data_IF_535937063640
#
_entry.id   IF_535937063640
#
_cell.length_a   1.000
_cell.length_b   1.000
_cell.length_c   1.000
_cell.angle_alpha   90.00
_cell.angle_beta   90.00
_cell.angle_gamma   90.00
#
_symmetry.space_group_name_H-M   'P 1'
#
loop_
_entity.id
_entity.type
_entity.pdbx_description
1 polymer ?
#
# COMPACT_ATOMS: atom_id res chain seq x y z
N UNK A 1 -12.80 -3.97 -63.34
CA UNK A 1 -13.55 -3.19 -62.83
C UNK A 1 -12.33 -3.09 -61.64
N UNK A 2 -11.66 -1.47 -61.49
CA UNK A 2 -11.03 -1.17 -60.00
C UNK A 2 -12.10 -0.35 -59.21
N UNK A 3 -12.49 -1.17 -58.32
CA UNK A 3 -13.44 -0.59 -57.42
C UNK A 3 -12.13 -0.35 -56.16
N UNK A 4 -11.79 1.33 -56.20
CA UNK A 4 -10.99 2.09 -54.71
C UNK A 4 -11.49 1.60 -53.74
N UNK A 5 -10.87 0.77 -52.98
CA UNK A 5 -11.02 0.60 -51.64
C UNK A 5 -10.69 1.19 -50.70
N UNK A 6 -11.75 2.57 -50.44
CA UNK A 6 -10.80 3.17 -49.17
C UNK A 6 -11.08 2.85 -48.01
N UNK A 7 -10.16 2.69 -46.73
CA UNK A 7 -10.63 2.06 -46.02
C UNK A 7 -11.22 3.16 -44.94
N UNK A 8 -11.81 2.83 -44.13
CA UNK A 8 -12.99 3.73 -43.45
C UNK A 8 -12.08 3.48 -41.61
N UNK A 9 -11.27 4.18 -41.79
CA UNK A 9 -10.37 3.98 -40.63
C UNK A 9 -11.31 4.64 -38.89
N UNK A 10 -11.97 5.65 -39.48
CA UNK A 10 -12.75 5.93 -38.24
C UNK A 10 -13.65 5.50 -37.46
N UNK A 11 -13.93 4.53 -38.61
CA UNK A 11 -14.87 3.44 -38.04
C UNK A 11 -14.30 1.91 -36.76
N UNK A 12 -12.96 1.98 -37.29
CA UNK A 12 -12.06 0.96 -36.92
C UNK A 12 -12.02 0.73 -35.19
N UNK A 13 -13.18 0.35 -34.62
CA UNK A 13 -12.86 -0.04 -32.97
C UNK A 13 -12.21 -1.37 -32.77
N UNK A 14 -11.03 -1.77 -32.24
CA UNK A 14 -10.30 -2.56 -31.55
C UNK A 14 -10.53 -3.02 -30.42
N UNK A 15 -11.16 -3.72 -29.77
CA UNK A 15 -11.68 -4.44 -28.45
C UNK A 15 -10.72 -5.23 -28.11
N UNK A 16 -9.38 -4.98 -27.41
CA UNK A 16 -8.52 -5.73 -27.01
C UNK A 16 -9.32 -6.14 -25.37
N UNK A 17 -9.55 -7.50 -25.66
CA UNK A 17 -9.91 -8.50 -24.23
C UNK A 17 -8.64 -8.84 -23.28
N UNK A 18 -7.48 -8.23 -23.66
CA UNK A 18 -6.43 -7.98 -22.35
C UNK A 18 -6.82 -7.06 -21.51
N UNK A 19 -7.20 -5.86 -21.78
CA UNK A 19 -7.17 -4.95 -21.29
C UNK A 19 -8.59 -4.58 -20.52
N UNK A 20 -10.01 -5.54 -20.63
CA UNK A 20 -11.34 -5.44 -20.15
C UNK A 20 -10.73 -5.28 -18.45
N UNK A 21 -10.23 -5.99 -17.97
CA UNK A 21 -9.97 -5.87 -16.26
C UNK A 21 -9.41 -4.86 -16.21
N UNK A 22 -8.90 -4.23 -16.69
CA UNK A 22 -8.02 -2.55 -16.39
C UNK A 22 -8.92 -1.49 -15.87
N UNK A 23 -8.35 -0.68 -15.25
CA UNK A 23 -9.36 0.56 -14.78
C UNK A 23 -9.24 1.43 -15.54
N UNK A 24 -10.21 2.05 -16.84
CA UNK A 24 -9.89 3.44 -16.99
C UNK A 24 -10.74 4.25 -17.23
N UNK A 25 -9.93 5.60 -16.52
CA UNK A 25 -11.00 6.58 -16.13
C UNK A 25 -10.75 7.65 -17.79
N UNK A 26 -11.39 8.48 -17.80
CA UNK A 26 -11.64 8.77 -19.54
C UNK A 26 -10.84 8.40 -20.19
N UNK A 27 -9.58 9.04 -21.22
CA UNK A 27 -9.01 8.14 -22.03
C UNK A 27 -7.54 7.57 -21.29
N UNK A 28 -7.61 7.81 -20.28
CA UNK A 28 -6.29 7.27 -19.20
C UNK A 28 -6.39 6.12 -18.32
N UNK A 29 -5.07 5.05 -18.70
CA UNK A 29 -5.11 4.04 -18.07
C UNK A 29 -4.46 4.27 -16.28
N UNK A 30 -5.46 3.85 -15.22
CA UNK A 30 -4.62 3.61 -14.46
C UNK A 30 -3.61 3.68 -13.82
N UNK A 31 -2.82 2.25 -14.44
CA UNK A 31 -2.03 1.66 -14.01
C UNK A 31 -0.92 2.45 -14.77
N UNK A 32 -0.56 3.32 -15.86
CA UNK A 32 0.64 4.06 -16.79
C UNK A 32 0.36 5.55 -15.77
N UNK A 33 -0.49 5.71 -14.91
CA UNK A 33 -0.63 6.75 -13.84
C UNK A 33 -0.30 6.51 -12.50
N UNK A 34 0.03 5.29 -12.07
CA UNK A 34 0.12 4.92 -11.00
C UNK A 34 2.10 4.25 -11.35
N UNK A 35 2.18 4.05 -12.48
CA UNK A 35 3.64 3.15 -12.40
C UNK A 35 4.93 4.86 -13.37
N UNK A 36 4.15 6.05 -13.28
CA UNK A 36 4.68 7.22 -13.62
C UNK A 36 4.53 8.01 -12.53
N UNK A 37 4.75 7.87 -11.07
CA UNK A 37 4.50 8.41 -10.33
C UNK A 37 5.33 9.18 -9.55
N UNK A 38 6.64 8.95 -10.72
CA UNK A 38 8.15 10.04 -10.35
C UNK A 38 8.17 11.11 -11.72
N UNK A 39 7.32 10.41 -12.65
CA UNK A 39 7.74 11.68 -13.74
C UNK A 39 6.70 12.96 -13.39
N UNK A 40 7.14 14.23 -13.99
CA UNK A 40 6.42 15.37 -14.05
C UNK A 40 6.02 15.85 -15.18
N UNK A 41 6.21 14.78 -16.09
CA UNK A 41 5.51 15.05 -17.81
C UNK A 41 4.14 14.11 -17.58
N UNK A 42 3.32 14.72 -16.56
CA UNK A 42 1.75 14.29 -16.77
C UNK A 42 0.99 14.56 -17.58
N UNK A 43 0.34 13.87 -18.45
CA UNK A 43 -0.86 13.88 -19.53
C UNK A 43 -1.51 14.40 -19.20
N UNK A 44 -1.75 14.71 -18.15
CA UNK A 44 -3.29 15.25 -17.33
C UNK A 44 -3.46 16.79 -17.77
N UNK A 45 -4.23 16.71 -18.61
CA UNK A 45 -5.01 18.30 -19.60
C UNK A 45 -5.93 18.81 -18.71
N UNK A 46 -6.57 18.26 -17.72
CA UNK A 46 -8.11 18.70 -17.17
C UNK A 46 -7.98 18.07 -15.51
N UNK A 47 -6.84 18.19 -15.15
CA UNK A 47 -7.17 17.83 -13.77
C UNK A 47 -8.15 17.62 -12.66
N UNK A 48 -9.16 19.15 -12.58
CA UNK A 48 -9.76 18.40 -11.69
C UNK A 48 -11.37 17.72 -12.23
N UNK A 49 -11.43 17.87 -13.68
CA UNK A 49 -12.85 17.02 -14.91
C UNK A 49 -12.08 15.46 -14.58
N UNK A 50 -11.02 14.85 -14.53
CA UNK A 50 -10.24 13.72 -14.53
C UNK A 50 -10.24 13.41 -12.82
N UNK A 51 -9.87 13.90 -11.99
CA UNK A 51 -10.02 14.21 -10.45
C UNK A 51 -11.55 13.21 -10.07
N UNK A 52 -12.67 14.42 -10.57
CA UNK A 52 -14.21 14.35 -10.41
C UNK A 52 -14.23 13.20 -11.05
N UNK A 53 -13.84 12.35 -12.40
CA UNK A 53 -14.15 11.12 -13.12
C UNK A 53 -13.69 9.86 -12.25
N UNK A 54 -12.55 10.30 -11.50
CA UNK A 54 -11.57 9.40 -10.26
C UNK A 54 -12.61 8.94 -9.24
N UNK A 55 -13.38 10.22 -8.93
CA UNK A 55 -13.96 10.10 -7.59
C UNK A 55 -15.47 9.26 -8.08
N UNK A 56 -16.33 9.60 -8.85
CA UNK A 56 -16.87 9.00 -8.95
C UNK A 56 -17.07 7.32 -9.09
N UNK A 57 -15.78 7.33 -10.20
CA UNK A 57 -15.14 5.52 -10.32
C UNK A 57 -15.48 5.09 -8.62
N UNK A 58 -13.86 5.90 -7.52
CA UNK A 58 -14.32 5.21 -6.57
C UNK A 58 -15.61 4.25 -5.91
N UNK A 59 -16.34 5.89 -6.04
CA UNK A 59 -17.77 5.60 -4.89
C UNK A 59 -18.72 4.39 -5.48
N UNK A 60 -18.52 4.16 -7.15
CA UNK A 60 -19.54 3.18 -7.54
C UNK A 60 -18.19 1.92 -7.54
N UNK A 61 -17.55 1.93 -7.06
CA UNK A 61 -16.52 0.49 -7.42
C UNK A 61 -16.85 -0.35 -6.12
N UNK A 62 -17.69 -1.56 -6.40
CA UNK A 62 -17.66 -2.67 -4.89
C UNK A 62 -16.79 -3.41 -4.56
N UNK A 63 -15.76 -3.18 -5.18
CA UNK A 63 -14.35 -4.44 -4.93
C UNK A 63 -13.58 -3.31 -4.32
N UNK A 64 -13.25 -3.79 -2.78
CA UNK A 64 -11.68 -3.08 -1.95
C UNK A 64 -10.81 -2.61 -2.92
N UNK A 65 -9.87 -3.43 -3.66
CA UNK A 65 -8.65 -3.81 -4.12
C UNK A 65 -8.72 -2.30 -5.50
N UNK A 66 -9.93 -2.55 -6.14
CA UNK A 66 -10.51 -1.50 -7.29
C UNK A 66 -10.62 0.03 -6.66
N UNK A 67 -11.41 0.03 -5.25
CA UNK A 67 -11.37 1.00 -4.84
C UNK A 67 -9.83 1.62 -3.74
N UNK A 68 -9.20 1.00 -3.45
CA UNK A 68 -7.89 1.27 -3.12
C UNK A 68 -7.11 1.54 -4.22
N UNK A 69 -6.73 0.92 -5.46
CA UNK A 69 -6.21 1.92 -6.45
C UNK A 69 -7.23 3.29 -6.90
N UNK A 70 -7.97 3.66 -7.13
CA UNK A 70 -8.68 4.81 -7.24
C UNK A 70 -8.38 5.87 -6.12
N UNK A 71 -8.09 5.33 -4.86
CA UNK A 71 -7.98 6.05 -3.84
C UNK A 71 -6.19 6.58 -4.03
N UNK A 72 -5.64 5.58 -3.92
CA UNK A 72 -3.94 5.83 -4.56
C UNK A 72 -3.82 6.62 -5.80
N UNK A 73 -4.45 6.80 -7.14
CA UNK A 73 -4.52 7.94 -7.90
C UNK A 73 -5.07 8.68 -7.93
N UNK A 74 -6.23 8.74 -6.52
CA UNK A 74 -6.76 10.10 -6.77
C UNK A 74 -5.80 10.64 -5.41
N UNK A 75 -5.10 10.24 -4.70
CA UNK A 75 -3.92 10.73 -3.95
C UNK A 75 -2.75 11.39 -4.93
N UNK A 76 -2.33 10.87 -5.76
CA UNK A 76 -1.54 11.14 -6.87
C UNK A 76 -1.68 12.58 -7.23
N UNK A 77 -3.23 12.27 -7.94
CA UNK A 77 -3.58 13.29 -8.58
C UNK A 77 -3.75 14.38 -8.29
N UNK A 78 -4.65 14.39 -6.99
CA UNK A 78 -4.61 15.65 -5.90
C UNK A 78 -3.21 16.37 -5.37
N UNK A 79 -2.01 15.31 -4.63
CA UNK A 79 -0.96 15.81 -4.73
C UNK A 79 0.04 16.78 -6.16
N UNK A 80 -0.12 16.38 -7.03
CA UNK A 80 0.45 17.02 -7.98
C UNK A 80 -0.67 18.41 -8.47
N UNK A 81 -1.63 18.20 -8.17
CA UNK A 81 -2.71 19.40 -8.89
C UNK A 81 -3.56 20.09 -8.03
N UNK A 82 -3.31 19.99 -6.53
CA UNK A 82 -4.50 20.68 -5.70
C UNK A 82 -4.55 21.82 -5.84
N UNK A 83 -3.61 22.49 -6.38
CA UNK A 83 -4.00 24.61 -6.64
C UNK A 83 -5.52 24.23 -8.15
N UNK A 84 -5.24 23.40 -8.68
CA UNK A 84 -6.16 23.49 -9.90
C UNK A 84 -7.57 22.61 -9.53
N UNK A 85 -7.24 21.89 -8.72
CA UNK A 85 -8.79 20.98 -8.47
C UNK A 85 -9.10 21.83 -7.29
N UNK A 86 -8.43 22.64 -6.27
CA UNK A 86 -9.02 23.39 -4.75
C UNK A 86 -9.40 22.50 -3.78
N UNK A 87 -10.17 23.19 -3.02
CA UNK A 87 -10.85 21.87 -2.00
C UNK A 87 -11.70 21.36 -2.60
N UNK A 88 -11.23 20.29 -1.75
CA UNK A 88 -12.22 18.69 -2.35
C UNK A 88 -13.61 18.94 -1.20
N UNK A 89 -14.87 18.76 -2.06
CA UNK A 89 -15.98 18.98 -0.87
C UNK A 89 -16.75 18.01 -0.36
N UNK A 90 -15.78 16.81 -0.59
CA UNK A 90 -16.34 15.61 0.48
C UNK A 90 -15.09 14.87 1.50
N UNK A 91 -14.54 16.10 1.85
CA UNK A 91 -13.54 15.60 3.04
C UNK A 91 -14.17 14.96 3.97
N UNK A 92 -15.13 15.57 4.81
CA UNK A 92 -16.40 15.21 5.57
C UNK A 92 -16.18 13.07 4.99
N UNK A 93 -16.67 12.77 4.25
CA UNK A 93 -17.04 11.87 3.92
C UNK A 93 -15.59 10.67 4.28
N UNK A 94 -14.39 11.32 3.21
CA UNK A 94 -13.47 10.56 3.43
C UNK A 94 -13.35 10.26 5.10
N UNK A 95 -13.08 11.39 5.98
CA UNK A 95 -12.67 11.72 7.18
C UNK A 95 -13.80 10.32 7.89
N UNK A 96 -15.13 10.54 7.70
CA UNK A 96 -16.18 9.51 8.50
C UNK A 96 -15.83 8.03 7.94
N UNK A 97 -14.96 7.88 6.57
CA UNK A 97 -14.50 6.50 6.01
C UNK A 97 -13.64 5.97 6.32
N UNK A 98 -12.80 6.57 7.14
CA UNK A 98 -11.49 6.17 7.63
C UNK A 98 -12.15 5.80 9.03
N UNK A 99 -12.74 6.12 9.70
CA UNK A 99 -13.22 5.81 10.97
C UNK A 99 -13.85 4.42 10.88
N UNK A 100 -14.90 4.58 9.94
CA UNK A 100 -15.36 2.66 9.71
C UNK A 100 -15.13 1.86 8.94
N UNK A 101 -13.69 2.21 9.03
CA UNK A 101 -12.64 1.38 7.92
C UNK A 101 -12.16 0.16 8.79
N UNK A 102 -12.49 -1.16 8.35
CA UNK A 102 -11.82 -1.88 9.08
C UNK A 102 -10.98 -2.88 7.99
N UNK A 103 -10.76 -2.55 7.14
CA UNK A 103 -9.32 -3.12 5.73
C UNK A 103 -8.00 -2.40 5.95
N UNK A 104 -7.50 -2.94 6.17
CA UNK A 104 -5.78 -2.48 6.46
C UNK A 104 -5.17 -1.93 5.15
N UNK A 105 -5.75 -2.49 4.03
CA UNK A 105 -5.26 -1.53 3.16
C UNK A 105 -5.96 -0.22 2.40
N UNK A 106 -7.41 -0.55 2.35
CA UNK A 106 -7.97 0.71 2.57
C UNK A 106 -7.40 1.91 3.41
N UNK A 107 -7.87 1.55 4.55
CA UNK A 107 -7.07 2.44 5.86
C UNK A 107 -5.77 2.86 5.63
N UNK A 108 -5.18 1.80 5.07
CA UNK A 108 -3.54 2.96 4.78
C UNK A 108 -3.67 3.96 3.78
N UNK A 109 -4.78 3.28 2.41
CA UNK A 109 -5.04 4.31 1.25
C UNK A 109 -5.77 5.62 1.74
N UNK A 110 -6.52 5.74 2.32
CA UNK A 110 -7.18 6.43 2.83
C UNK A 110 -5.94 7.78 4.29
N UNK A 111 -5.57 6.96 4.57
CA UNK A 111 -4.62 8.00 5.17
C UNK A 111 -3.61 8.47 4.28
N UNK A 112 -3.25 7.68 3.78
CA UNK A 112 -2.40 8.63 1.99
C UNK A 112 -3.05 9.37 1.60
N UNK A 113 -4.53 9.62 1.44
CA UNK A 113 -5.32 10.35 0.69
C UNK A 113 -5.22 11.78 1.46
N UNK A 114 -5.64 11.57 2.77
CA UNK A 114 -5.66 12.40 3.88
C UNK A 114 -4.62 13.15 4.14
N UNK A 115 -3.23 12.69 3.94
CA UNK A 115 -1.84 13.48 3.82
C UNK A 115 -2.24 14.37 2.21
N UNK A 116 -2.33 14.33 1.41
CA UNK A 116 -2.74 15.62 0.57
C UNK A 116 -3.43 16.15 0.25
N UNK A 117 -4.86 15.79 0.66
CA UNK A 117 -6.08 16.65 1.12
C UNK A 117 -5.30 18.10 2.11
N UNK A 118 -4.42 17.78 3.60
CA UNK A 118 -4.18 18.51 4.50
C UNK A 118 -3.34 19.66 3.23
N UNK A 119 -2.87 19.34 2.23
CA UNK A 119 -2.51 20.48 1.29
C UNK A 119 -3.30 21.60 0.56
N UNK A 120 -4.29 21.75 1.24
CA UNK A 120 -5.31 22.91 0.68
C UNK A 120 -6.15 23.29 2.29
N UNK A 121 -6.01 24.27 2.41
CA UNK A 121 -6.47 25.15 4.02
C UNK A 121 -7.68 24.72 4.52
N UNK A 122 -8.98 24.92 3.32
CA UNK A 122 -10.18 24.28 3.95
C UNK A 122 -10.39 23.32 3.88
N UNK A 123 -9.75 21.66 3.59
CA UNK A 123 -9.94 20.51 3.56
C UNK A 123 -9.25 20.25 4.90
N UNK A 124 -8.32 21.31 5.47
CA UNK A 124 -7.25 20.92 7.04
C UNK A 124 -8.68 21.63 8.31
N UNK A 125 -9.80 22.58 8.08
CA UNK A 125 -10.27 22.91 8.53
C UNK A 125 -11.74 21.84 8.56
N UNK A 126 -12.20 21.18 7.59
CA UNK A 126 -13.27 20.03 7.62
C UNK A 126 -12.79 18.88 8.42
N UNK A 127 -11.32 18.70 7.91
CA UNK A 127 -10.92 17.37 8.89
C UNK A 127 -10.37 17.52 10.24
N UNK A 128 -10.33 19.50 10.76
CA UNK A 128 -10.35 19.21 12.09
C UNK A 128 -12.11 19.27 12.84
N UNK A 129 -12.87 19.75 12.37
CA UNK A 129 -14.16 19.92 12.59
C UNK A 129 -15.09 18.61 12.31
N UNK A 130 -14.94 17.60 11.46
CA UNK A 130 -15.38 16.58 11.59
C UNK A 130 -14.13 15.06 12.47
N UNK A 131 -13.76 15.55 13.27
CA UNK A 131 -12.81 14.67 14.57
C UNK A 131 -11.36 14.17 14.28
N UNK A 132 -11.02 14.48 13.13
CA UNK A 132 -10.07 13.51 11.99
C UNK A 132 -8.72 13.72 12.92
N UNK A 133 -8.44 14.22 13.25
CA UNK A 133 -7.01 14.29 14.21
C UNK A 133 -7.95 13.49 15.50
N UNK A 134 -8.56 13.05 16.23
CA UNK A 134 -8.72 12.16 16.94
C UNK A 134 -8.70 11.04 16.68
N UNK A 135 -9.28 10.23 14.98
CA UNK A 135 -9.16 9.05 14.43
C UNK A 135 -7.56 8.72 14.32
N UNK A 136 -6.84 9.75 13.56
CA UNK A 136 -5.32 9.91 13.48
C UNK A 136 -4.56 9.89 14.83
N UNK A 137 -5.01 9.97 16.05
CA UNK A 137 -4.37 9.76 17.07
C UNK A 137 -4.49 8.18 17.42
N UNK A 138 -5.79 7.77 17.52
CA UNK A 138 -5.76 6.71 17.93
C UNK A 138 -5.32 5.39 16.25
N UNK A 139 -5.39 5.67 15.50
CA UNK A 139 -4.29 5.24 14.42
C UNK A 139 -2.74 5.54 14.96
N UNK A 140 -2.16 6.04 15.35
CA UNK A 140 -1.08 6.09 15.28
C UNK A 140 -0.32 5.20 16.77
N UNK A 141 -1.79 4.80 17.49
CA UNK A 141 -1.01 3.72 18.45
C UNK A 141 -0.88 2.06 17.30
N UNK A 142 -1.19 2.32 16.62
CA UNK A 142 -0.82 0.67 15.07
C UNK A 142 0.41 1.01 14.82
N UNK A 143 1.36 2.36 14.55
CA UNK A 143 2.27 2.52 13.96
C UNK A 143 3.25 1.39 14.73
N UNK A 144 3.16 1.13 15.98
CA UNK A 144 4.53 0.21 16.37
C UNK A 144 3.65 -0.82 16.45
N UNK A 145 2.66 -1.26 15.63
CA UNK A 145 2.31 -2.89 16.13
C UNK A 145 2.69 -3.58 14.34
N UNK A 146 3.50 -3.32 13.57
CA UNK A 146 4.25 -3.64 12.76
C UNK A 146 5.83 -4.62 12.86
N UNK A 147 4.45 -5.71 13.17
CA UNK A 147 5.12 -6.97 13.67
C UNK A 147 5.48 -7.89 12.57
N UNK A 148 5.65 -7.04 10.80
CA UNK A 148 6.54 -7.44 10.24
C UNK A 148 8.06 -7.76 10.33
N UNK A 149 8.95 -6.86 10.83
CA UNK A 149 10.08 -6.29 11.55
C UNK A 149 10.54 -6.61 12.90
N UNK A 150 9.74 -7.64 13.46
CA UNK A 150 10.40 -8.38 14.55
C UNK A 150 10.97 -10.02 13.92
N UNK A 151 12.14 -10.08 13.28
CA UNK A 151 12.87 -10.71 13.33
C UNK A 151 13.33 -11.19 14.69
N UNK A 152 11.80 -12.39 14.92
CA UNK A 152 12.86 -12.94 16.67
C UNK A 152 14.08 -13.61 16.34
N UNK A 153 15.12 -12.93 17.16
CA UNK A 153 16.30 -13.87 17.10
C UNK A 153 16.36 -15.25 18.19
N UNK A 154 15.38 -15.44 17.83
CA UNK A 154 14.80 -16.72 18.50
C UNK A 154 15.60 -18.11 17.71
N UNK A 155 15.94 -17.46 16.32
CA UNK A 155 16.59 -19.37 15.55
C UNK A 155 18.33 -19.46 16.02
N UNK A 156 19.03 -18.28 16.81
CA UNK A 156 20.44 -18.90 16.55
C UNK A 156 20.87 -19.80 18.26
N UNK A 157 19.50 -20.16 18.65
CA UNK A 157 19.99 -20.67 20.05
C UNK A 157 19.47 -22.30 20.15
N UNK A 158 19.31 -23.08 19.34
CA UNK A 158 19.24 -24.18 18.89
C UNK A 158 20.73 -24.85 18.73
N UNK A 159 21.27 -25.24 19.89
CA UNK A 159 22.25 -26.23 20.46
C UNK A 159 21.69 -27.55 19.56
N UNK A 160 22.00 -28.21 18.22
CA UNK A 160 21.81 -29.27 18.35
C UNK A 160 22.86 -30.25 18.63
N UNK A 161 22.61 -31.11 19.34
CA UNK A 161 23.11 -32.21 20.39
C UNK A 161 23.78 -33.27 19.09
N UNK A 162 25.15 -33.93 19.21
CA UNK A 162 25.49 -34.66 18.07
C UNK A 162 24.76 -35.65 17.87
N UNK A 163 24.49 -35.84 16.78
CA UNK A 163 23.91 -37.34 16.40
C UNK A 163 24.82 -38.80 16.92
N UNK A 164 23.87 -39.16 17.99
CA UNK A 164 23.98 -40.04 18.54
C UNK A 164 24.67 -41.08 17.91
N UNK A 165 26.30 -41.51 17.75
CA UNK A 165 27.24 -42.26 17.43
C UNK A 165 26.50 -43.43 18.60
N UNK A 166 26.24 -44.22 17.97
CA UNK A 166 25.79 -46.19 18.29
C UNK A 166 27.61 -46.27 18.74
N UNK A 167 27.83 -46.53 19.83
CA UNK A 167 29.37 -47.51 19.84
C UNK A 167 30.46 -46.70 20.73
N UNK A 168 30.27 -46.22 21.71
CA UNK A 168 31.37 -45.76 22.79
C UNK A 168 31.23 -45.58 24.02
N UNK A 169 31.62 -45.96 25.13
CA UNK A 169 30.77 -45.83 26.51
C UNK A 169 31.34 -44.60 26.93
N UNK A 170 29.93 -44.02 27.26
CA UNK A 170 30.51 -42.62 27.92
C UNK A 170 31.31 -42.54 29.14
N UNK A 171 32.31 -41.52 28.87
CA UNK A 171 33.18 -40.91 29.55
C UNK A 171 32.40 -40.15 30.98
N UNK A 172 31.87 -41.46 31.79
CA UNK A 172 32.06 -40.31 33.10
C UNK A 172 33.19 -39.92 34.15
N UNK A 173 32.95 -38.71 34.47
CA UNK A 173 33.77 -37.82 35.74
C UNK A 173 33.63 -38.35 36.84
N UNK A 174 34.42 -38.82 37.34
CA UNK A 174 35.05 -39.38 38.40
C UNK A 174 36.10 -38.36 39.23
N UNK A 175 35.53 -37.68 40.35
CA UNK A 175 36.18 -36.44 41.22
C UNK A 175 36.83 -36.95 42.00
N UNK A 176 38.41 -37.40 41.78
CA UNK A 176 38.98 -38.10 43.05
C UNK A 176 39.60 -37.35 44.10
N UNK A 177 38.57 -37.41 45.44
CA UNK A 177 39.12 -36.39 46.60
C UNK A 177 40.35 -36.43 47.20
N UNK A 178 41.22 -37.37 47.00
CA UNK A 178 42.29 -38.00 48.14
C UNK A 178 43.58 -37.78 47.44
N UNK A 179 43.95 -37.01 46.39
CA UNK A 179 45.03 -36.91 46.47
C UNK A 179 44.89 -34.94 45.45
N UNK A 180 46.01 -34.05 46.31
CA UNK A 180 46.01 -32.70 45.95
C UNK A 180 46.85 -33.06 44.71
N UNK A 181 46.31 -31.70 43.38
CA UNK A 181 46.99 -31.61 42.36
C UNK A 181 47.94 -32.58 41.60
N UNK A 182 46.87 -32.71 40.91
CA UNK A 182 47.64 -32.33 38.94
C UNK A 182 46.93 -32.76 37.55
N UNK A 183 45.76 -31.90 37.18
CA UNK A 183 45.57 -32.68 36.36
C UNK A 183 46.16 -32.28 34.67
N UNK A 184 47.36 -33.39 34.53
CA UNK A 184 47.81 -33.51 32.93
C UNK A 184 46.60 -33.96 31.71
N UNK A 185 47.02 -32.77 31.17
CA UNK A 185 45.97 -33.33 30.01
C UNK A 185 46.50 -34.00 28.74
N UNK A 186 46.12 -34.77 28.19
CA UNK A 186 46.82 -35.31 26.75
C UNK A 186 45.50 -35.12 25.74
#
# INVERSE_FOLDING_TARGET
GNTLTSWNHAELEVHYQCLQNEVKIGDYYLRILLEQRDNDDSPIRKSYEFFNDLYHRFLSTPKVEMKCMCLQAMSIVYGRYFEDIGPFADTKYIVQMLDRTCDRMERDRLVQFLSKLILHRRNVSEILEWNGIRILVDLMTLAHLHTSRATVPAQSNVIEGPQQQQGGGDREWYYNVEQGDKVQRK
#
